data_IF_369523506890
#
_entry.id   IF_369523506890
#
_cell.length_a   1.000
_cell.length_b   1.000
_cell.length_c   1.000
_cell.angle_alpha   90.00
_cell.angle_beta   90.00
_cell.angle_gamma   90.00
#
_symmetry.space_group_name_H-M   'P 1'
#
loop_
_entity.id
_entity.type
_entity.pdbx_description
1 polymer ?
#
# COMPACT_ATOMS: atom_id res chain seq x y z
N UNK A 1 38.16 2.26 11.00
CA UNK A 1 36.89 2.58 9.85
C UNK A 1 36.25 1.57 10.08
N UNK A 2 35.35 1.03 10.56
CA UNK A 2 34.64 -0.80 9.71
C UNK A 2 33.66 -0.26 8.60
N UNK A 3 33.52 -0.75 7.56
CA UNK A 3 32.68 -0.37 6.39
C UNK A 3 31.68 -1.45 6.77
N UNK A 4 30.47 -0.77 7.03
CA UNK A 4 29.26 -1.62 7.17
C UNK A 4 28.24 -1.50 6.52
N UNK A 5 28.25 -2.59 5.12
CA UNK A 5 26.93 -2.64 4.21
C UNK A 5 25.61 -2.69 4.91
N UNK A 6 24.87 -1.87 4.60
CA UNK A 6 23.29 -2.29 4.87
C UNK A 6 23.33 -2.33 3.53
N UNK A 7 22.37 -3.12 3.49
CA UNK A 7 21.52 -3.68 2.31
C UNK A 7 20.20 -3.25 2.36
N UNK A 8 19.77 -2.60 1.85
CA UNK A 8 18.10 -2.33 1.23
C UNK A 8 18.26 -3.46 0.29
N UNK A 9 17.75 -4.79 1.18
CA UNK A 9 17.43 -5.79 -0.19
C UNK A 9 16.60 -5.48 -0.58
N UNK A 10 15.91 -5.46 -2.09
CA UNK A 10 15.24 -5.93 -2.30
C UNK A 10 15.16 -7.52 -3.24
N UNK A 11 14.52 -7.99 -1.74
CA UNK A 11 13.88 -9.31 -1.44
C UNK A 11 15.23 -10.11 -0.17
N UNK A 12 14.92 -10.35 0.42
CA UNK A 12 14.43 -12.12 1.13
C UNK A 12 13.16 -11.89 2.09
N UNK A 13 12.25 -12.53 1.91
CA UNK A 13 11.04 -12.52 2.49
C UNK A 13 11.17 -13.22 3.93
N UNK A 14 11.08 -11.73 4.84
CA UNK A 14 11.40 -12.55 6.21
C UNK A 14 10.35 -13.90 6.35
N UNK A 15 11.12 -14.97 6.51
CA UNK A 15 10.51 -16.56 6.66
C UNK A 15 9.38 -16.33 7.66
N UNK A 16 8.43 -16.24 7.45
CA UNK A 16 6.88 -15.84 7.85
C UNK A 16 6.73 -17.31 7.70
N UNK A 17 6.55 -17.86 8.79
CA UNK A 17 5.72 -19.21 9.03
C UNK A 17 4.78 -19.44 8.26
N UNK A 18 3.89 -20.49 7.13
CA UNK A 18 2.65 -21.03 6.83
C UNK A 18 2.27 -21.82 7.70
N UNK A 19 0.69 -21.70 8.13
CA UNK A 19 0.07 -23.13 8.22
C UNK A 19 0.12 -23.86 7.53
N UNK A 20 0.44 -24.76 7.68
CA UNK A 20 0.05 -26.24 7.12
C UNK A 20 -1.30 -26.14 6.29
N UNK A 21 -0.94 -27.03 4.90
CA UNK A 21 -2.25 -27.31 4.36
C UNK A 21 -3.17 -27.90 4.91
N UNK A 22 -4.75 -27.60 5.02
CA UNK A 22 -5.71 -28.96 5.31
C UNK A 22 -6.26 -29.54 3.63
N UNK A 23 -6.16 -30.43 3.53
CA UNK A 23 -6.72 -31.14 3.18
C UNK A 23 -8.33 -31.36 2.07
N UNK A 24 -8.34 -31.02 1.55
CA UNK A 24 -9.95 -31.12 0.70
C UNK A 24 -10.98 -32.20 0.99
N UNK A 25 -11.89 -31.48 1.22
CA UNK A 25 -12.80 -32.05 1.31
C UNK A 25 -13.98 -32.51 0.20
N UNK A 26 -14.27 -33.02 -0.50
CA UNK A 26 -15.28 -33.54 -1.66
C UNK A 26 -16.64 -33.70 -0.93
N UNK A 27 -17.22 -32.95 -1.51
CA UNK A 27 -18.90 -33.45 -1.55
C UNK A 27 -19.45 -32.66 -2.65
N UNK A 28 -19.49 -33.61 -3.57
CA UNK A 28 -20.58 -33.58 -4.47
C UNK A 28 -22.67 -33.54 -3.86
N UNK A 29 -22.90 -32.56 -4.03
CA UNK A 29 -24.73 -33.18 -4.20
C UNK A 29 -25.20 -32.16 -5.12
N UNK A 30 -26.09 -32.62 -6.22
CA UNK A 30 -26.84 -31.79 -6.97
C UNK A 30 -28.05 -31.92 -6.01
N UNK A 31 -29.25 -30.97 -5.88
CA UNK A 31 -30.66 -30.57 -5.70
C UNK A 31 -31.38 -29.57 -6.97
N UNK A 32 -31.97 -29.79 -7.46
CA UNK A 32 -32.76 -29.33 -8.26
C UNK A 32 -34.35 -28.63 -7.52
N UNK A 33 -34.39 -27.50 -8.68
CA UNK A 33 -35.41 -26.44 -8.37
C UNK A 33 -36.75 -26.97 -7.75
N UNK A 34 -37.79 -25.94 -7.35
CA UNK A 34 -39.18 -25.37 -7.91
C UNK A 34 -39.74 -24.09 -7.17
N UNK A 35 -40.55 -24.55 -7.18
CA UNK A 35 -41.24 -22.42 -7.21
C UNK A 35 -42.23 -21.81 -6.58
N UNK A 36 -42.27 -20.20 -5.46
CA UNK A 36 -43.11 -19.57 -5.83
C UNK A 36 -44.25 -19.74 -5.15
N UNK A 37 -45.17 -19.09 -4.23
CA UNK A 37 -46.01 -18.56 -4.76
C UNK A 37 -45.76 -17.05 -3.91
N UNK A 38 -46.01 -15.67 -4.44
CA UNK A 38 -46.93 -14.04 -4.27
C UNK A 38 -47.79 -14.14 -3.62
N UNK A 39 -48.07 -13.52 -2.97
CA UNK A 39 -49.24 -12.68 -2.37
C UNK A 39 -49.12 -11.04 -2.48
N UNK A 40 -50.23 -10.19 -3.21
CA UNK A 40 -50.51 -8.89 -3.10
C UNK A 40 -51.64 -8.91 -2.16
N UNK A 41 -51.59 -7.65 -0.92
CA UNK A 41 -53.42 -6.81 -0.98
C UNK A 41 -52.66 -5.63 -0.62
N UNK A 42 -53.00 -4.15 -1.24
CA UNK A 42 -53.99 -3.47 -1.53
C UNK A 42 -54.12 -2.63 0.21
N UNK A 43 -53.43 -1.04 -0.12
CA UNK A 43 -53.90 0.21 0.20
C UNK A 43 -55.41 0.03 1.03
N UNK A 44 -55.34 1.28 2.21
CA UNK A 44 -56.49 1.87 2.58
C UNK A 44 -55.98 3.40 2.61
N UNK A 45 -56.03 4.36 2.55
CA UNK A 45 -56.17 5.75 2.69
C UNK A 45 -57.13 6.22 3.39
N UNK A 46 -56.43 7.17 4.67
CA UNK A 46 -57.39 8.27 5.07
C UNK A 46 -56.67 9.14 5.63
N UNK A 47 -57.01 10.43 5.13
CA UNK A 47 -56.56 11.46 5.38
C UNK A 47 -57.17 12.30 6.01
N UNK A 48 -56.99 13.18 7.25
CA UNK A 48 -57.71 14.79 7.69
C UNK A 48 -56.48 15.61 8.18
N UNK A 49 -56.70 16.76 7.72
CA UNK A 49 -55.74 17.78 7.62
C UNK A 49 -55.67 18.52 9.66
N UNK A 50 -54.64 19.20 9.90
CA UNK A 50 -54.44 19.93 10.16
C UNK A 50 -53.10 21.01 10.22
N UNK A 51 -52.98 22.24 9.95
CA UNK A 51 -51.96 23.11 9.27
C UNK A 51 -50.93 23.37 11.23
N UNK A 52 -49.78 23.97 10.72
CA UNK A 52 -48.84 23.46 11.58
C UNK A 52 -48.29 24.82 12.76
N UNK A 53 -47.62 24.70 13.37
CA UNK A 53 -46.34 25.96 13.74
C UNK A 53 -45.10 24.99 14.03
N UNK A 54 -44.50 25.96 13.41
CA UNK A 54 -42.36 25.92 13.10
C UNK A 54 -41.77 26.04 14.35
N UNK A 55 -40.63 25.85 14.58
CA UNK A 55 -40.30 24.80 15.30
C UNK A 55 -39.32 25.20 16.58
N UNK A 56 -39.28 23.98 17.13
CA UNK A 56 -38.26 23.79 18.34
C UNK A 56 -37.50 22.75 18.06
N UNK A 57 -36.51 22.91 17.51
CA UNK A 57 -35.42 22.04 16.92
C UNK A 57 -34.34 21.40 17.83
N UNK A 58 -34.99 20.12 18.47
CA UNK A 58 -34.07 19.45 19.09
C UNK A 58 -32.83 19.03 18.71
N UNK A 59 -31.66 19.85 18.56
CA UNK A 59 -30.78 19.44 18.01
C UNK A 59 -29.89 18.03 19.03
N UNK A 60 -31.17 16.79 18.43
CA UNK A 60 -30.03 15.40 19.11
C UNK A 60 -28.86 15.54 18.21
N UNK A 61 -27.75 16.03 19.41
CA UNK A 61 -26.23 15.50 18.74
C UNK A 61 -26.32 14.33 19.13
N UNK A 62 -26.41 13.41 17.73
CA UNK A 62 -25.87 12.06 17.53
C UNK A 62 -24.50 12.62 17.43
N UNK A 63 -23.49 12.11 18.28
CA UNK A 63 -22.26 11.94 18.56
C UNK A 63 -21.57 11.07 18.08
N UNK A 64 -21.91 10.87 16.60
CA UNK A 64 -21.27 9.66 15.77
C UNK A 64 -19.96 10.27 16.50
N UNK A 65 -19.51 8.77 16.82
CA UNK A 65 -18.16 8.50 17.65
C UNK A 65 -17.27 8.69 16.70
N UNK A 66 -16.81 9.57 15.80
CA UNK A 66 -15.56 9.05 14.91
C UNK A 66 -14.34 9.13 16.04
N UNK A 67 -14.59 7.39 16.01
CA UNK A 67 -12.94 6.45 16.22
C UNK A 67 -12.31 6.77 15.63
N UNK A 68 -11.63 8.20 15.65
CA UNK A 68 -10.13 8.08 15.01
C UNK A 68 -9.22 6.93 15.99
N UNK A 69 -9.18 5.46 15.20
CA UNK A 69 -8.14 4.99 16.13
C UNK A 69 -7.21 5.33 14.97
N UNK A 70 -6.94 6.27 16.66
CA UNK A 70 -4.90 7.08 16.74
C UNK A 70 -3.83 5.54 16.80
N UNK A 71 -4.22 4.69 16.73
CA UNK A 71 -3.35 3.45 16.67
C UNK A 71 -2.74 3.45 15.05
N UNK A 72 -1.57 3.86 15.04
CA UNK A 72 -0.80 3.16 13.37
C UNK A 72 -1.00 2.30 13.23
N UNK A 73 -1.67 1.74 12.27
CA UNK A 73 -1.28 0.38 11.19
C UNK A 73 -1.03 -1.16 12.18
N UNK A 74 -1.01 -2.13 12.71
CA UNK A 74 -0.33 -3.21 13.08
C UNK A 74 0.23 -3.82 11.47
N UNK A 75 1.72 -3.72 11.53
CA UNK A 75 2.31 -4.30 10.89
C UNK A 75 1.64 -5.42 10.38
N UNK A 76 1.47 -5.79 8.85
CA UNK A 76 1.09 -7.21 8.63
C UNK A 76 1.63 -8.16 8.84
N UNK A 77 0.98 -9.25 9.47
CA UNK A 77 2.14 -10.60 9.47
C UNK A 77 2.26 -11.17 8.45
N UNK A 78 1.63 -11.14 7.61
CA UNK A 78 1.67 -12.00 6.33
C UNK A 78 2.12 -11.11 5.01
N UNK A 79 2.34 -12.26 3.59
CA UNK A 79 2.28 -10.78 2.47
C UNK A 79 0.98 -10.85 2.05
N UNK A 80 -0.50 -11.84 2.09
CA UNK A 80 -1.69 -11.69 1.76
C UNK A 80 -1.96 -10.60 2.72
N UNK A 81 -1.72 -10.33 3.61
CA UNK A 81 -2.35 -9.24 4.51
C UNK A 81 -1.86 -7.71 3.84
N UNK A 82 -0.62 -7.88 3.42
CA UNK A 82 0.13 -6.52 3.34
C UNK A 82 -0.11 -6.27 1.58
N UNK A 83 -0.16 -7.37 1.22
CA UNK A 83 -1.34 -6.83 -0.25
C UNK A 83 -2.72 -6.74 0.43
N UNK A 84 -3.72 -7.03 1.22
CA UNK A 84 -4.73 -6.49 1.47
C UNK A 84 -4.96 -5.27 2.06
N UNK A 85 -4.02 -4.92 3.38
CA UNK A 85 -3.69 -3.69 3.83
C UNK A 85 -3.28 -2.42 2.25
N UNK A 86 -2.04 -3.18 1.29
CA UNK A 86 -1.63 -1.89 0.29
C UNK A 86 -2.61 -1.64 -0.48
N UNK A 87 -3.70 -2.79 -0.98
CA UNK A 87 -5.21 -2.68 -1.88
C UNK A 87 -5.61 -1.72 -1.37
N UNK A 88 -6.20 -1.83 0.28
CA UNK A 88 -6.84 -0.81 0.98
C UNK A 88 -6.62 0.55 0.80
N UNK A 89 -5.69 1.00 1.02
CA UNK A 89 -5.08 2.43 1.03
C UNK A 89 -4.84 2.69 -0.39
N UNK A 90 -4.45 2.40 -1.15
CA UNK A 90 -4.33 2.65 -2.89
C UNK A 90 -5.81 2.84 -3.22
N UNK A 91 -7.01 2.04 -3.00
CA UNK A 91 -8.14 2.06 -3.12
C UNK A 91 -8.60 3.15 -2.78
N UNK A 92 -9.04 3.36 -1.25
CA UNK A 92 -9.50 4.65 -0.81
C UNK A 92 -8.71 6.01 -1.33
N UNK A 93 -7.47 6.08 -1.20
CA UNK A 93 -6.60 7.13 -1.85
C UNK A 93 -6.94 7.91 -3.43
N UNK A 94 -7.17 6.65 -4.13
CA UNK A 94 -7.57 6.66 -5.42
C UNK A 94 -9.08 7.27 -5.74
N UNK A 95 -10.09 6.62 -4.63
CA UNK A 95 -11.50 7.38 -4.55
C UNK A 95 -11.55 8.39 -4.84
N UNK A 96 -11.07 9.85 -4.05
CA UNK A 96 -11.42 11.09 -4.79
C UNK A 96 -10.88 11.64 -6.32
N UNK A 97 -9.43 11.28 -6.55
CA UNK A 97 -9.06 11.70 -8.08
C UNK A 97 -10.35 11.23 -9.05
N UNK A 98 -10.67 10.01 -8.68
CA UNK A 98 -11.33 9.37 -10.10
C UNK A 98 -12.71 9.81 -9.86
N UNK A 99 -13.80 10.24 -8.83
CA UNK A 99 -14.59 11.07 -8.66
C UNK A 99 -14.84 12.22 -8.77
N UNK A 100 -13.67 13.09 -8.91
CA UNK A 100 -13.34 14.42 -8.87
C UNK A 100 -12.36 14.80 -9.71
N UNK A 101 -12.30 14.32 -11.16
CA UNK A 101 -11.12 15.07 -12.08
C UNK A 101 -11.23 16.54 -12.06
N UNK A 102 -12.72 16.90 -12.44
CA UNK A 102 -12.70 18.28 -12.59
C UNK A 102 -12.88 19.15 -11.35
N UNK A 103 -12.71 19.11 -10.46
CA UNK A 103 -12.92 20.20 -9.24
C UNK A 103 -11.59 21.33 -8.38
N UNK A 104 -10.98 20.79 -9.24
CA UNK A 104 -9.40 21.20 -8.98
C UNK A 104 -9.51 22.79 -9.61
N UNK A 105 -9.82 24.10 -9.22
CA UNK A 105 -10.91 25.29 -9.71
C UNK A 105 -10.31 26.05 -10.63
N UNK A 106 -11.00 26.58 -11.69
CA UNK A 106 -10.63 27.14 -13.04
C UNK A 106 -9.33 28.52 -13.00
N UNK A 107 -8.81 28.02 -12.49
CA UNK A 107 -7.40 29.36 -11.73
C UNK A 107 -5.88 28.56 -11.34
N UNK A 108 -5.97 27.22 -10.85
CA UNK A 108 -4.81 26.25 -10.92
C UNK A 108 -4.85 24.99 -11.90
N UNK A 109 -3.37 24.96 -12.15
CA UNK A 109 -3.43 23.59 -13.20
C UNK A 109 -3.80 22.62 -11.98
N UNK A 110 -4.58 21.34 -12.24
CA UNK A 110 -4.93 20.37 -11.43
C UNK A 110 -3.87 19.61 -11.21
N UNK A 111 -3.25 19.50 -10.18
CA UNK A 111 -2.00 18.54 -9.69
C UNK A 111 -2.59 17.12 -9.96
N UNK A 112 -1.75 16.61 -10.75
CA UNK A 112 -1.56 15.24 -11.29
C UNK A 112 -1.42 14.19 -9.61
N UNK A 113 -2.47 13.20 -9.52
CA UNK A 113 -2.56 12.19 -8.25
C UNK A 113 -1.18 11.52 -9.08
N UNK A 114 -0.03 11.37 -7.79
CA UNK A 114 1.02 10.07 -8.34
C UNK A 114 1.44 9.75 -7.01
N UNK A 115 0.78 8.30 -7.01
CA UNK A 115 0.83 7.72 -5.55
C UNK A 115 2.28 6.41 -5.67
N UNK A 116 2.86 6.22 -4.95
CA UNK A 116 3.66 4.94 -4.75
C UNK A 116 3.51 3.68 -3.46
N UNK A 117 3.36 2.61 -4.20
CA UNK A 117 2.93 1.51 -3.41
C UNK A 117 4.52 0.72 -3.14
N UNK A 118 4.82 0.21 -2.13
CA UNK A 118 5.69 -0.72 -1.86
C UNK A 118 5.64 -1.82 -1.18
N UNK A 119 5.68 -3.25 -1.59
CA UNK A 119 5.40 -4.62 -0.84
C UNK A 119 6.37 -5.18 -1.18
N UNK A 120 7.03 -6.53 -0.41
CA UNK A 120 7.98 -7.43 -0.52
C UNK A 120 7.15 -8.00 -1.61
N UNK A 121 8.27 -9.09 -2.42
CA UNK A 121 7.48 -9.53 -3.49
C UNK A 121 8.55 -11.05 -3.14
N UNK A 122 8.17 -12.26 -3.59
CA UNK A 122 9.09 -13.60 -3.36
C UNK A 122 10.68 -13.19 -4.26
N UNK A 123 10.24 -13.74 -5.63
CA UNK A 123 11.08 -12.97 -5.99
C UNK A 123 10.92 -12.54 -7.97
N UNK A 124 12.00 -11.76 -8.48
CA UNK A 124 11.91 -11.20 -9.93
C UNK A 124 10.98 -11.94 -10.83
N UNK A 125 10.98 -12.90 -10.65
CA UNK A 125 10.49 -13.83 -12.01
C UNK A 125 9.31 -13.41 -12.79
N UNK A 126 8.91 -13.87 -13.80
CA UNK A 126 7.38 -13.55 -14.55
C UNK A 126 6.30 -13.44 -13.59
N UNK A 127 6.47 -14.79 -13.27
CA UNK A 127 5.70 -15.55 -12.34
C UNK A 127 5.22 -14.97 -11.21
N UNK A 128 5.94 -14.23 -10.39
CA UNK A 128 5.54 -14.07 -9.12
C UNK A 128 5.08 -12.61 -9.23
N UNK A 129 5.56 -12.26 -10.19
CA UNK A 129 5.19 -10.58 -10.61
C UNK A 129 4.23 -10.50 -11.17
N UNK A 130 3.89 -11.54 -12.15
CA UNK A 130 2.48 -11.59 -12.63
C UNK A 130 1.24 -11.83 -11.83
N UNK A 131 2.02 -13.02 -10.82
CA UNK A 131 0.41 -13.44 -10.11
C UNK A 131 0.67 -12.38 -8.78
N UNK A 132 1.46 -11.69 -8.04
CA UNK A 132 1.36 -9.96 -7.30
C UNK A 132 0.18 -9.45 -8.28
N UNK A 133 0.91 -8.94 -9.21
CA UNK A 133 0.11 -7.81 -10.07
C UNK A 133 -1.70 -8.39 -10.15
N UNK A 134 -1.61 -10.08 -10.32
CA UNK A 134 -3.23 -10.25 -10.60
C UNK A 134 -3.75 -9.98 -9.04
N UNK A 135 -2.81 -10.78 -8.26
CA UNK A 135 -3.46 -11.09 -6.60
C UNK A 135 -4.15 -9.22 -6.26
N UNK A 136 -3.22 -8.52 -6.80
CA UNK A 136 -3.41 -6.87 -6.52
C UNK A 136 -4.57 -6.16 -7.03
N UNK A 137 -4.64 -5.99 -8.53
CA UNK A 137 -5.24 -5.22 -9.02
C UNK A 137 -6.43 -6.52 -9.78
N UNK A 138 -5.94 -7.22 -9.68
CA UNK A 138 -7.46 -8.38 -10.64
C UNK A 138 -8.77 -8.09 -9.63
N UNK A 139 -8.98 -7.38 -8.48
CA UNK A 139 -9.90 -7.49 -7.56
C UNK A 139 -9.84 -5.98 -6.62
N UNK A 140 -9.25 -5.32 -7.12
CA UNK A 140 -9.36 -3.86 -6.44
C UNK A 140 -10.28 -3.04 -6.43
N UNK A 141 -10.44 -3.09 -5.35
CA UNK A 141 -12.32 -2.41 -4.48
C UNK A 141 -12.22 -1.01 -4.62
N UNK A 142 -11.75 -0.37 -5.80
CA UNK A 142 -12.06 1.21 -5.87
C UNK A 142 -13.51 1.32 -6.41
N UNK A 143 -14.02 2.54 -5.36
CA UNK A 143 -15.17 2.73 -5.09
C UNK A 143 -15.63 3.91 -5.99
N UNK A 144 -16.29 3.98 -7.45
CA UNK A 144 -16.18 4.67 -8.24
C UNK A 144 -18.03 5.11 -8.26
N UNK A 145 -18.02 6.19 -9.07
CA UNK A 145 -19.73 6.96 -9.53
C UNK A 145 -19.62 6.26 -10.67
N UNK A 146 -20.55 5.89 -11.18
CA UNK A 146 -21.17 5.16 -12.72
C UNK A 146 -20.08 3.82 -13.47
N UNK A 147 -19.26 4.27 -14.38
CA UNK A 147 -18.67 3.54 -15.73
C UNK A 147 -17.70 2.71 -14.08
N UNK A 148 -17.20 1.33 -14.51
CA UNK A 148 -16.12 0.94 -13.89
C UNK A 148 -15.04 1.27 -14.65
N UNK A 149 -13.50 1.13 -13.29
CA UNK A 149 -12.57 1.45 -13.77
C UNK A 149 -11.38 1.25 -14.41
N UNK A 150 -11.17 1.80 -15.37
CA UNK A 150 -10.11 0.85 -16.22
C UNK A 150 -8.62 1.24 -15.53
N UNK A 151 -8.06 0.23 -15.99
CA UNK A 151 -6.62 0.27 -15.55
C UNK A 151 -5.68 -0.15 -16.24
N UNK A 152 -4.58 0.55 -16.79
CA UNK A 152 -3.52 -0.07 -17.43
C UNK A 152 -2.56 -0.25 -16.67
N UNK A 153 -1.54 -1.34 -16.88
CA UNK A 153 -0.40 -1.96 -16.26
C UNK A 153 0.06 -1.84 -17.44
N UNK A 154 1.74 -0.95 -16.77
CA UNK A 154 2.81 -0.90 -17.49
C UNK A 154 3.59 -1.39 -17.56
N UNK A 155 4.65 -2.23 -17.85
CA UNK A 155 5.31 -3.68 -17.54
C UNK A 155 7.15 -3.06 -18.01
N UNK A 156 7.94 -3.56 -17.36
CA UNK A 156 9.03 -3.28 -17.82
C UNK A 156 10.11 -3.58 -19.16
N UNK A 157 9.18 -4.78 -20.12
CA UNK A 157 9.39 -5.48 -21.12
C UNK A 157 8.39 -6.02 -21.53
N UNK A 158 8.37 -6.71 -22.51
CA UNK A 158 7.28 -7.63 -23.44
C UNK A 158 7.44 -8.79 -22.69
N UNK A 159 8.15 -9.71 -22.13
CA UNK A 159 8.41 -10.83 -21.35
C UNK A 159 7.10 -10.73 -20.34
N UNK A 160 7.92 -9.86 -19.63
CA UNK A 160 6.63 -9.62 -18.22
C UNK A 160 5.11 -9.26 -18.87
N UNK A 161 4.96 -8.52 -19.73
CA UNK A 161 3.84 -7.86 -20.05
C UNK A 161 3.24 -9.29 -20.58
N UNK A 162 3.42 -10.41 -21.40
CA UNK A 162 3.14 -11.92 -21.99
C UNK A 162 2.95 -12.48 -20.61
N UNK A 163 3.94 -12.86 -20.01
CA UNK A 163 3.10 -13.55 -18.69
C UNK A 163 2.43 -12.49 -17.81
N UNK A 164 2.30 -11.64 -17.78
CA UNK A 164 0.94 -11.22 -16.92
C UNK A 164 -0.55 -11.32 -17.70
N UNK A 165 -0.64 -10.81 -19.21
CA UNK A 165 -1.69 -11.68 -20.00
C UNK A 165 -2.05 -12.42 -20.00
N UNK A 166 -1.03 -13.87 -20.00
CA UNK A 166 -1.41 -14.78 -19.24
C UNK A 166 -2.53 -14.98 -18.09
N UNK A 167 -1.88 -14.63 -16.95
CA UNK A 167 -2.25 -14.45 -15.47
C UNK A 167 -3.81 -14.38 -15.55
N UNK A 168 -3.50 -13.31 -15.73
CA UNK A 168 -4.91 -12.34 -16.27
C UNK A 168 -6.06 -13.34 -17.46
N UNK A 169 -5.78 -13.74 -18.45
CA UNK A 169 -6.34 -14.63 -19.13
C UNK A 169 -7.65 -15.22 -18.78
N UNK A 170 -7.60 -15.69 -17.18
CA UNK A 170 -8.47 -16.74 -16.27
C UNK A 170 -9.54 -16.26 -15.79
N UNK A 171 -8.76 -14.08 -15.12
CA UNK A 171 -9.63 -13.59 -14.58
C UNK A 171 -10.97 -12.61 -15.76
N UNK A 172 -12.01 -12.87 -15.37
CA UNK A 172 -13.22 -12.15 -16.04
C UNK A 172 -13.15 -10.48 -16.27
N UNK A 173 -11.95 -10.33 -15.61
CA UNK A 173 -11.96 -8.28 -15.57
C UNK A 173 -11.16 -7.79 -16.49
N UNK A 174 -12.43 -7.15 -17.40
CA UNK A 174 -12.05 -6.65 -19.05
C UNK A 174 -11.43 -5.41 -18.85
N UNK A 175 -11.26 -4.69 -17.37
CA UNK A 175 -11.06 -3.83 -17.21
C UNK A 175 -9.52 -3.59 -16.79
N UNK A 176 -8.73 -3.97 -16.77
CA UNK A 176 -7.13 -4.53 -16.66
C UNK A 176 -6.47 -4.35 -18.39
N UNK A 177 -5.94 -3.65 -18.48
CA UNK A 177 -5.09 -3.30 -19.96
C UNK A 177 -3.72 -3.74 -19.78
N UNK A 178 -2.77 -4.33 -20.27
CA UNK A 178 -1.27 -4.61 -19.96
C UNK A 178 -0.68 -3.99 -21.48
N UNK A 179 0.40 -3.27 -21.00
CA UNK A 179 1.35 -2.72 -22.59
C UNK A 179 2.71 -2.76 -21.55
N UNK A 180 3.84 -3.01 -22.44
CA UNK A 180 5.43 -3.22 -22.01
C UNK A 180 5.70 -0.98 -22.06
N UNK A 181 6.39 -0.82 -21.30
CA UNK A 181 7.02 0.68 -21.28
C UNK A 181 7.65 1.11 -22.35
N UNK A 182 8.75 0.34 -23.55
CA UNK A 182 9.05 0.53 -24.31
C UNK A 182 8.12 1.11 -25.31
N UNK A 183 7.28 0.49 -25.57
CA UNK A 183 5.68 0.12 -26.83
C UNK A 183 4.96 1.06 -26.59
N UNK A 184 5.19 2.07 -25.42
CA UNK A 184 3.91 2.79 -25.16
C UNK A 184 3.81 4.10 -26.22
N UNK A 185 5.77 4.93 -27.05
CA UNK A 185 5.75 5.14 -27.76
C UNK A 185 5.38 4.79 -29.23
N UNK A 186 5.08 3.89 -29.55
CA UNK A 186 3.99 3.36 -30.59
C UNK A 186 3.03 2.63 -30.91
N UNK A 187 2.29 2.64 -29.69
CA UNK A 187 0.33 2.66 -28.91
C UNK A 187 0.04 3.63 -29.62
N UNK A 188 -0.95 3.34 -29.87
CA UNK A 188 -2.29 4.02 -30.02
C UNK A 188 -2.47 5.15 -29.19
N UNK A 189 -2.78 6.31 -29.38
CA UNK A 189 -2.88 7.61 -28.24
C UNK A 189 -4.26 7.01 -27.12
N UNK A 190 -5.18 6.14 -27.97
CA UNK A 190 -6.82 6.09 -28.16
C UNK A 190 -6.80 4.82 -25.86
N UNK A 191 -5.23 4.59 -26.31
CA UNK A 191 -5.17 3.34 -25.04
C UNK A 191 -5.10 3.85 -24.04
N UNK A 192 -3.78 5.05 -24.09
CA UNK A 192 -3.82 5.95 -22.83
C UNK A 192 -4.95 6.71 -22.66
N UNK A 193 -5.67 7.21 -23.50
CA UNK A 193 -6.79 8.17 -23.57
C UNK A 193 -8.05 7.01 -22.95
N UNK A 194 -8.16 5.72 -22.52
CA UNK A 194 -9.32 5.04 -22.39
C UNK A 194 -9.18 5.02 -21.32
N UNK A 195 -7.62 4.37 -20.56
CA UNK A 195 -7.50 3.85 -19.12
C UNK A 195 -8.14 5.54 -17.94
N UNK A 196 -8.45 4.97 -16.63
CA UNK A 196 -8.70 6.06 -15.85
C UNK A 196 -7.37 6.02 -14.60
N UNK A 197 -6.31 5.23 -15.00
CA UNK A 197 -5.33 5.11 -13.73
C UNK A 197 -4.41 4.25 -14.56
N UNK A 198 -2.91 4.60 -14.47
CA UNK A 198 -2.20 4.01 -15.07
C UNK A 198 -1.00 3.63 -13.78
N UNK A 199 -0.10 2.07 -14.20
CA UNK A 199 0.03 1.85 -13.14
C UNK A 199 1.87 1.22 -13.80
N UNK A 200 2.53 1.94 -13.07
CA UNK A 200 4.21 1.54 -13.52
C UNK A 200 4.45 0.09 -12.81
N UNK A 201 4.53 -0.85 -13.03
CA UNK A 201 4.98 -2.00 -12.20
C UNK A 201 6.61 -1.97 -12.59
N UNK A 202 7.48 -2.60 -11.58
CA UNK A 202 8.84 -3.14 -11.27
C UNK A 202 9.16 -2.35 -12.10
N UNK A 203 9.53 -0.60 -12.62
CA UNK A 203 9.73 -0.04 -13.55
C UNK A 203 11.40 -0.20 -13.55
N UNK A 204 12.42 0.08 -14.67
CA UNK A 204 13.69 -0.02 -14.20
C UNK A 204 14.26 1.53 -13.98
N UNK A 205 15.61 2.00 -13.48
CA UNK A 205 15.79 3.31 -13.63
C UNK A 205 15.93 3.61 -15.13
N UNK A 206 16.76 2.83 -16.36
CA UNK A 206 16.68 3.37 -17.15
C UNK A 206 15.19 3.71 -18.08
N UNK A 207 14.75 3.51 -17.14
CA UNK A 207 12.73 3.45 -18.27
C UNK A 207 12.28 5.24 -17.61
N UNK A 208 13.27 5.65 -16.51
CA UNK A 208 12.37 7.12 -15.51
C UNK A 208 12.30 8.22 -16.63
N UNK A 209 12.93 8.74 -17.69
CA UNK A 209 12.65 9.73 -18.54
C UNK A 209 11.33 8.99 -19.77
N UNK A 210 10.94 8.11 -20.22
CA UNK A 210 9.62 7.27 -20.73
C UNK A 210 9.04 7.81 -19.85
N UNK A 211 8.79 6.86 -18.57
CA UNK A 211 7.58 7.17 -17.43
C UNK A 211 6.94 8.65 -17.33
N UNK A 212 8.43 9.45 -17.20
CA UNK A 212 8.01 10.69 -17.02
C UNK A 212 6.67 11.38 -18.08
N UNK A 213 7.20 10.89 -19.84
CA UNK A 213 6.67 11.22 -20.69
C UNK A 213 5.12 11.23 -20.74
N UNK A 214 5.27 9.27 -20.32
CA UNK A 214 3.58 8.77 -20.34
C UNK A 214 3.12 9.21 -19.32
N UNK A 215 3.56 9.82 -17.79
CA UNK A 215 2.89 10.85 -16.80
C UNK A 215 2.61 11.57 -17.31
N UNK A 216 3.13 12.82 -17.94
CA UNK A 216 3.03 14.08 -18.59
C UNK A 216 1.82 14.02 -19.76
N UNK A 217 1.29 12.34 -20.32
CA UNK A 217 0.60 12.54 -21.77
C UNK A 217 -0.50 12.37 -20.75
N UNK A 218 -0.49 11.28 -19.72
CA UNK A 218 -1.81 10.98 -18.74
C UNK A 218 -2.80 11.77 -18.04
N UNK A 219 -1.99 13.23 -17.65
CA UNK A 219 -2.81 13.89 -17.39
C UNK A 219 -3.43 14.64 -17.60
N UNK A 220 -5.01 14.60 -16.91
CA UNK A 220 -4.42 15.02 -15.06
C UNK A 220 -4.57 13.56 -14.44
N UNK A 221 -4.98 12.37 -14.74
CA UNK A 221 -5.46 11.42 -14.52
C UNK A 221 -4.27 10.98 -13.34
N UNK A 222 -4.66 9.55 -12.26
CA UNK A 222 -3.96 9.23 -11.93
C UNK A 222 -2.79 8.35 -12.30
N UNK A 223 -1.90 8.24 -11.70
CA UNK A 223 -1.00 7.54 -12.07
C UNK A 223 0.04 7.08 -10.72
N UNK A 224 0.53 4.95 -10.72
CA UNK A 224 1.13 4.88 -9.57
C UNK A 224 2.33 3.81 -9.98
N UNK A 225 3.19 4.41 -8.93
CA UNK A 225 4.43 3.75 -9.03
C UNK A 225 4.46 2.33 -7.84
N UNK A 226 4.40 1.36 -8.62
CA UNK A 226 4.34 -0.19 -7.49
C UNK A 226 5.77 -0.76 -8.28
N UNK A 227 6.11 -1.09 -6.82
CA UNK A 227 7.82 -1.68 -6.78
C UNK A 227 9.00 -1.37 -7.63
N UNK A 228 9.32 -0.21 -7.73
CA UNK A 228 10.46 0.18 -8.34
C UNK A 228 11.72 -0.54 -8.46
N UNK A 229 12.38 -1.00 -9.33
CA UNK A 229 13.73 -1.47 -8.93
C UNK A 229 14.69 -0.77 -8.85
N UNK A 230 14.66 -0.16 -8.30
CA UNK A 230 16.05 1.32 -7.85
C UNK A 230 15.70 1.10 -6.11
N UNK A 231 16.39 1.61 -5.10
CA UNK A 231 16.49 1.72 -3.98
C UNK A 231 15.70 3.55 -3.96
N UNK A 232 15.22 3.92 -2.45
CA UNK A 232 14.98 5.40 -2.48
C UNK A 232 16.22 6.34 -2.44
N UNK A 233 17.60 5.82 -1.58
CA UNK A 233 18.55 6.52 -2.01
C UNK A 233 18.89 6.64 -3.07
N UNK A 234 18.92 6.09 -4.33
CA UNK A 234 19.69 5.95 -5.33
C UNK A 234 18.87 7.59 -6.64
N UNK A 235 17.01 7.99 -5.73
CA UNK A 235 16.60 9.01 -6.23
C UNK A 235 16.91 10.61 -6.07
N UNK A 236 17.54 10.36 -5.59
CA UNK A 236 18.55 11.61 -5.83
C UNK A 236 20.24 11.75 -6.63
N UNK A 237 20.10 10.38 -7.38
CA UNK A 237 21.21 10.90 -8.41
C UNK A 237 20.77 10.57 -9.74
N UNK A 238 19.62 10.57 -9.81
CA UNK A 238 18.69 10.57 -11.49
C UNK A 238 18.94 12.34 -11.79
N UNK A 239 19.44 12.92 -11.41
CA UNK A 239 19.07 14.48 -11.75
C UNK A 239 17.43 15.27 -11.79
N UNK A 240 17.44 15.69 -13.20
CA UNK A 240 16.53 16.62 -13.04
C UNK A 240 15.24 15.41 -12.63
N UNK A 241 15.18 14.09 -12.77
CA UNK A 241 14.30 13.22 -13.08
C UNK A 241 13.93 13.07 -11.20
N UNK A 242 14.67 13.35 -10.14
CA UNK A 242 14.63 13.13 -9.07
C UNK A 242 13.62 13.92 -8.40
N UNK A 243 13.19 15.37 -9.23
CA UNK A 243 11.83 16.15 -8.83
C UNK A 243 10.31 15.27 -9.63
N UNK A 244 10.66 14.35 -10.29
CA UNK A 244 9.62 13.91 -11.28
C UNK A 244 9.53 12.54 -9.97
N UNK A 245 10.83 11.88 -9.36
CA UNK A 245 10.23 10.66 -8.75
C UNK A 245 9.52 11.16 -7.15
N UNK A 246 9.88 12.36 -6.55
CA UNK A 246 9.84 12.95 -5.18
C UNK A 246 8.32 13.57 -5.29
N UNK A 247 7.98 13.87 -6.58
CA UNK A 247 6.31 13.66 -6.36
C UNK A 247 5.35 13.07 -6.00
N UNK A 248 5.80 11.93 -6.43
CA UNK A 248 5.23 10.73 -6.01
C UNK A 248 4.79 10.56 -4.48
N UNK A 249 3.78 10.57 -4.19
CA UNK A 249 3.61 10.34 -2.65
C UNK A 249 3.26 9.16 -1.87
N UNK A 250 3.94 8.51 -1.43
CA UNK A 250 3.36 6.94 -0.62
C UNK A 250 3.03 6.48 0.01
N UNK A 251 2.08 6.07 -0.80
CA UNK A 251 0.32 5.72 0.05
C UNK A 251 0.96 4.14 1.06
N UNK A 252 1.26 3.18 0.15
CA UNK A 252 1.55 2.00 1.27
C UNK A 252 3.75 2.05 0.97
N UNK A 253 4.10 1.64 2.11
CA UNK A 253 5.34 0.66 2.10
C UNK A 253 5.62 -0.65 3.12
N UNK A 254 5.57 -1.54 2.80
CA UNK A 254 6.49 -2.26 3.63
C UNK A 254 7.26 -2.84 3.35
N UNK A 255 8.79 -2.67 3.52
CA UNK A 255 10.01 -2.79 2.88
C UNK A 255 10.90 -3.59 4.34
N UNK A 256 11.49 -4.48 3.92
CA UNK A 256 12.45 -5.55 4.60
C UNK A 256 13.77 -4.30 4.74
N UNK A 257 14.23 -4.61 6.08
CA UNK A 257 15.58 -4.32 6.35
C UNK A 257 16.68 -5.08 7.26
N UNK A 258 17.22 -4.99 7.02
CA UNK A 258 18.37 -5.99 7.38
C UNK A 258 19.78 -5.10 8.34
N UNK A 259 20.02 -5.00 9.01
CA UNK A 259 21.36 -4.52 9.72
C UNK A 259 22.07 -5.79 10.41
N UNK A 260 23.37 -5.60 9.33
CA UNK A 260 24.33 -6.47 9.72
C UNK A 260 25.36 -5.66 11.10
N UNK A 261 25.23 -6.18 12.65
CA UNK A 261 26.05 -5.76 13.65
C UNK A 261 27.48 -7.07 13.08
N UNK A 262 28.47 -6.61 14.40
CA UNK A 262 29.31 -7.24 14.28
C UNK A 262 29.66 -8.79 14.83
N UNK A 263 28.02 -8.62 15.95
CA UNK A 263 27.88 -9.78 16.59
C UNK A 263 26.74 -10.45 16.40
N UNK A 264 25.87 -9.91 15.63
CA UNK A 264 24.25 -10.15 15.68
C UNK A 264 23.37 -9.42 14.15
N UNK A 265 22.45 -9.91 13.59
CA UNK A 265 21.75 -9.43 12.72
C UNK A 265 20.57 -9.21 13.00
N UNK A 266 20.04 -7.89 12.93
CA UNK A 266 18.78 -7.82 13.57
C UNK A 266 17.84 -6.97 11.79
N UNK A 267 16.59 -7.90 11.98
CA UNK A 267 15.86 -7.42 10.92
C UNK A 267 14.55 -7.05 11.42
N UNK A 268 14.26 -5.51 10.04
CA UNK A 268 13.64 -4.80 10.24
C UNK A 268 12.35 -4.39 9.22
N UNK A 269 11.76 -3.73 9.02
CA UNK A 269 10.95 -2.94 8.31
C UNK A 269 10.85 -1.89 8.28
N UNK A 270 10.89 -0.73 7.15
CA UNK A 270 10.19 0.07 7.01
C UNK A 270 8.72 0.29 6.64
N UNK A 271 7.77 0.64 7.53
CA UNK A 271 6.08 0.42 7.29
C UNK A 271 5.85 2.24 7.05
N UNK A 272 4.70 2.42 6.24
CA UNK A 272 4.03 3.53 6.06
C UNK A 272 2.64 2.77 5.50
N UNK A 273 1.65 3.19 5.75
CA UNK A 273 -0.23 2.98 5.71
C UNK A 273 -0.83 4.12 5.34
N UNK A 274 -1.08 4.69 4.42
CA UNK A 274 -2.47 5.29 4.28
C UNK A 274 -3.69 5.12 4.72
N UNK A 275 -4.51 5.86 5.18
CA UNK A 275 -5.74 5.49 5.61
C UNK A 275 -6.78 6.33 5.21
N UNK A 276 -7.91 5.71 4.97
CA UNK A 276 -9.21 6.80 4.36
C UNK A 276 -9.10 7.83 3.35
N UNK A 277 -8.03 7.37 2.44
CA UNK A 277 -7.55 8.62 1.52
C UNK A 277 -6.82 9.49 1.61
N UNK A 278 -6.30 10.02 3.30
CA UNK A 278 -5.63 10.67 3.89
C UNK A 278 -4.11 10.44 3.97
N UNK A 279 -3.30 10.95 2.76
CA UNK A 279 -1.86 10.17 3.07
C UNK A 279 -1.03 11.18 4.00
N UNK A 280 -1.59 12.64 4.16
CA UNK A 280 -0.91 13.52 5.23
C UNK A 280 -1.42 13.28 6.92
N UNK A 281 -0.36 12.95 7.37
CA UNK A 281 0.02 12.88 8.85
C UNK A 281 0.15 11.51 9.29
N UNK A 282 0.53 10.40 7.90
CA UNK A 282 0.71 9.30 8.62
C UNK A 282 2.19 9.35 8.59
N UNK A 283 2.61 8.55 9.50
CA UNK A 283 4.42 8.46 9.95
C UNK A 283 4.27 7.02 9.46
N UNK A 284 5.69 7.66 9.07
CA UNK A 284 6.79 6.35 8.83
C UNK A 284 7.21 5.72 9.63
N UNK A 285 6.87 4.52 9.60
CA UNK A 285 7.64 3.32 11.10
C UNK A 285 8.65 2.30 10.84
N UNK A 286 9.53 2.72 11.80
CA UNK A 286 10.62 1.94 11.77
C UNK A 286 10.47 0.69 12.40
N UNK A 287 10.14 -0.28 12.22
CA UNK A 287 9.81 -2.27 13.02
C UNK A 287 11.11 -2.95 13.14
N UNK A 288 10.82 -3.54 13.81
CA UNK A 288 12.11 -4.39 14.30
C UNK A 288 11.55 -6.01 14.82
N UNK A 289 12.21 -7.32 14.78
CA UNK A 289 11.57 -8.67 15.25
C UNK A 289 12.44 -8.39 16.52
N UNK A 290 11.21 -8.74 17.92
CA UNK A 290 11.27 -9.18 18.89
C UNK A 290 10.39 -10.45 18.97
N UNK A 291 11.28 -11.48 18.61
CA UNK A 291 10.49 -12.68 19.13
C UNK A 291 9.87 -12.93 17.59
N UNK A 292 8.49 -13.05 18.08
CA UNK A 292 7.49 -13.33 17.06
C UNK A 292 6.77 -12.07 16.04
N UNK A 293 7.10 -11.16 17.16
CA UNK A 293 6.32 -9.68 16.89
C UNK A 293 6.93 -8.72 16.20
N UNK A 294 6.45 -7.91 15.42
CA UNK A 294 7.05 -6.67 14.69
C UNK A 294 6.62 -5.75 15.70
N UNK A 295 7.48 -4.63 16.40
CA UNK A 295 7.88 -3.91 17.20
C UNK A 295 8.24 -2.40 16.98
N UNK A 296 7.29 -1.61 16.51
CA UNK A 296 7.96 -0.22 16.26
C UNK A 296 8.76 0.50 17.28
N UNK A 297 9.87 1.02 17.04
CA UNK A 297 10.91 1.71 17.62
C UNK A 297 11.53 2.72 17.16
N UNK A 298 10.82 2.84 15.98
CA UNK A 298 10.87 4.64 15.65
C UNK A 298 10.23 5.00 14.97
N UNK A 299 9.77 6.32 15.18
CA UNK A 299 8.51 6.98 13.70
C UNK A 299 8.73 8.39 13.48
N UNK A 300 8.91 8.61 11.76
CA UNK A 300 9.60 9.68 11.31
C UNK A 300 8.28 9.85 10.43
N UNK A 301 8.62 11.77 10.21
CA UNK A 301 7.49 12.08 9.19
C UNK A 301 7.73 12.21 7.69
N UNK A 302 8.94 12.22 7.48
CA UNK A 302 9.61 11.60 6.52
C UNK A 302 9.56 10.15 6.30
N UNK A 303 9.98 10.27 5.02
CA UNK A 303 10.99 8.55 4.79
C UNK A 303 12.08 8.38 5.19
N UNK A 304 12.53 8.22 6.18
CA UNK A 304 13.76 8.00 7.02
C UNK A 304 14.83 7.10 5.99
N UNK A 305 16.10 7.68 6.01
CA UNK A 305 17.21 7.55 5.29
C UNK A 305 17.78 6.08 6.05
N UNK A 306 18.69 5.53 4.93
CA UNK A 306 18.89 4.75 5.07
C UNK A 306 20.02 5.04 6.60
N UNK A 307 21.02 5.25 6.79
CA UNK A 307 21.54 6.05 8.17
C UNK A 307 20.73 6.25 9.43
N UNK A 308 19.47 7.05 9.30
CA UNK A 308 18.47 7.55 10.18
C UNK A 308 18.17 5.67 10.57
N UNK A 309 17.82 4.73 10.00
CA UNK A 309 17.11 3.39 10.08
C UNK A 309 18.75 2.87 11.08
N UNK A 310 19.67 3.09 10.30
CA UNK A 310 21.39 2.37 10.77
C UNK A 310 21.11 3.19 12.59
N UNK A 311 20.99 4.05 12.64
CA UNK A 311 21.57 4.98 13.98
C UNK A 311 19.96 4.15 14.92
N UNK A 312 18.97 4.39 14.33
CA UNK A 312 17.86 3.96 15.51
C UNK A 312 17.96 2.33 16.05
N UNK A 313 18.82 1.32 14.76
CA UNK A 313 18.88 -0.01 15.09
C UNK A 313 20.35 -0.08 16.14
N UNK A 314 21.47 0.34 15.51
CA UNK A 314 22.14 0.69 16.55
C UNK A 314 22.42 0.84 17.85
N UNK A 315 21.25 2.27 18.13
CA UNK A 315 21.40 2.68 19.79
C UNK A 315 20.25 1.46 20.40
N UNK A 316 19.25 0.97 19.42
CA UNK A 316 18.41 -0.59 19.87
C UNK A 316 19.50 -1.72 20.27
N UNK A 317 20.70 -1.74 20.07
CA UNK A 317 21.52 -3.19 19.98
C UNK A 317 22.41 -2.62 20.86
N UNK A 318 22.61 -1.59 21.00
CA UNK A 318 23.02 -0.90 22.66
C UNK A 318 22.69 -1.13 23.69
N UNK A 319 21.37 -0.69 23.53
CA UNK A 319 20.70 -0.52 25.12
C UNK A 319 20.22 -2.00 25.66
N UNK A 320 20.26 -3.21 24.51
CA UNK A 320 19.83 -4.15 24.63
C UNK A 320 21.43 -4.90 24.80
N UNK A 321 22.16 -5.13 24.50
CA UNK A 321 23.41 -5.55 25.10
C UNK A 321 23.74 -6.47 26.01
N UNK A 322 24.47 -7.55 26.24
CA UNK A 322 24.48 -7.99 27.62
C UNK A 322 25.05 -7.62 28.67
N UNK A 323 26.32 -6.47 28.46
CA UNK A 323 27.09 -6.17 28.73
C UNK A 323 26.07 -4.82 29.27
N UNK A 324 25.21 -4.15 29.08
CA UNK A 324 24.20 -2.98 29.41
C UNK A 324 23.44 -3.79 30.30
N UNK A 325 22.63 -4.55 29.93
CA UNK A 325 21.83 -5.65 30.69
C UNK A 325 22.38 -6.37 31.97
N UNK A 326 23.98 -6.46 31.97
CA UNK A 326 24.59 -6.84 33.09
C UNK A 326 24.93 -5.86 34.39
N UNK A 327 24.96 -4.25 33.50
CA UNK A 327 25.29 -3.28 34.54
C UNK A 327 24.01 -2.73 35.48
N UNK A 328 22.84 -3.17 34.29
CA UNK A 328 21.72 -2.72 35.10
C UNK A 328 21.02 -4.12 36.24
N UNK A 329 21.49 -4.79 35.66
CA UNK A 329 21.34 -5.78 37.00
C UNK A 329 22.18 -5.90 38.13
N UNK A 330 23.30 -5.52 37.99
CA UNK A 330 24.29 -5.01 38.91
C UNK A 330 23.97 -3.98 39.87
N UNK A 331 23.55 -2.99 38.85
CA UNK A 331 22.80 -1.78 39.61
C UNK A 331 21.40 -1.86 40.15
N UNK A 332 20.96 -2.37 39.91
CA UNK A 332 19.47 -2.86 40.51
C UNK A 332 19.28 -3.73 41.45
N UNK A 333 21.05 -4.64 41.74
CA UNK A 333 21.09 -5.36 43.01
C UNK A 333 21.63 -4.43 43.70
N UNK A 334 22.37 -3.46 43.81
CA UNK A 334 23.44 -2.48 44.51
C UNK A 334 22.17 -1.15 45.03
N UNK A 335 21.17 -0.73 44.50
CA UNK A 335 20.03 -0.06 44.62
C UNK A 335 19.31 -0.80 45.87
N UNK A 336 18.89 -2.17 45.48
CA UNK A 336 17.77 -2.98 46.36
C UNK A 336 18.40 -3.23 48.13
N UNK A 337 19.65 -3.04 47.83
CA UNK A 337 20.66 -3.37 49.01
C UNK A 337 21.07 -1.64 49.53
N UNK A 338 21.17 -0.55 49.11
CA UNK A 338 21.37 0.40 49.56
C UNK A 338 20.35 1.62 50.08
N UNK A 339 18.93 0.97 49.87
CA UNK A 339 17.83 1.09 50.48
C UNK A 339 16.96 2.70 50.42
N UNK A 340 17.19 3.39 49.37
CA UNK A 340 16.48 4.84 49.04
C UNK A 340 15.72 4.83 47.89
N UNK A 341 14.11 4.48 48.39
CA UNK A 341 13.11 5.14 47.70
C UNK A 341 13.30 6.34 46.87
#
# INVERSE_FOLDING_TARGET
>A
MASSYLHTTHFQSIQISNPSPCLPSHCNTQFTSIPLPATHFLSKHCGLSCIPPSPTVHLKVTSSSIHSSLSSPNPPISKEEAIVQAKTSLSTTLEKPLNNPKLVGKFKKLRQPKFRVEIPVIDDSPDSLSQLALDFFGDIPIKRKGSPIKILIMWPDANLKESATSAFQSHSTSQVEHIDIPSVTKTDPRILNSADVAIFLVPESSQLALMKRVSDAFYPKPVVLFNPKWAFEEENNFGDLSGFLGSFEVVYSFMGLEVRGILSQKKGVIFKCARDGVVSGERWNVLVEEGEDLKVVSSFKTRPTIGEVENVLYNLMAINSPITKSAKFIRGLVSNMTGKK
#
